data_IF_425178243293
#
_entry.id   IF_425178243293
#
_cell.length_a   1.000
_cell.length_b   1.000
_cell.length_c   1.000
_cell.angle_alpha   90.00
_cell.angle_beta   90.00
_cell.angle_gamma   90.00
#
_symmetry.space_group_name_H-M   'P 1'
#
loop_
_entity.id
_entity.type
_entity.pdbx_description
1 polymer ?
#
# COMPACT_ATOMS: atom_id res chain seq x y z
N UNK A 1 11.27 7.27 5.41
CA UNK A 1 11.33 6.05 5.19
C UNK A 1 10.10 5.25 5.65
N UNK A 2 8.62 4.24 5.81
CA UNK A 2 7.87 4.45 5.95
C UNK A 2 7.50 3.28 5.39
N UNK A 3 7.55 1.80 5.86
CA UNK A 3 6.41 0.77 5.90
C UNK A 3 5.33 0.71 6.26
N UNK A 4 4.36 0.62 5.13
CA UNK A 4 3.19 0.34 5.43
C UNK A 4 2.60 -0.89 5.66
N UNK A 5 2.26 -1.68 6.92
CA UNK A 5 2.49 -3.24 6.92
C UNK A 5 1.05 -3.66 7.81
N UNK A 6 1.09 -4.78 6.93
CA UNK A 6 -0.36 -5.88 7.81
C UNK A 6 0.53 -6.68 8.30
N UNK A 7 0.91 -6.81 10.21
CA UNK A 7 1.12 -7.97 10.16
C UNK A 7 0.90 -9.25 10.47
N UNK A 8 -0.65 -9.25 10.07
CA UNK A 8 -1.25 -10.60 9.88
C UNK A 8 -1.38 -11.17 8.39
N UNK A 9 -0.41 -10.38 7.31
CA UNK A 9 -0.59 -11.00 6.23
C UNK A 9 1.28 -11.67 5.76
N UNK A 10 1.41 -12.78 5.37
CA UNK A 10 2.57 -13.53 5.75
C UNK A 10 3.53 -12.88 4.73
N UNK A 11 3.50 -11.79 3.36
CA UNK A 11 3.73 -11.31 2.44
C UNK A 11 4.04 -10.00 3.18
N UNK A 12 3.73 -9.43 3.76
CA UNK A 12 3.82 -7.43 4.30
C UNK A 12 4.98 -8.28 5.64
N UNK A 13 4.93 -9.32 6.17
CA UNK A 13 5.81 -9.83 7.18
C UNK A 13 7.15 -9.99 6.58
N UNK A 14 7.07 -11.09 5.10
CA UNK A 14 8.42 -11.07 4.33
C UNK A 14 8.94 -9.76 3.74
N UNK A 15 8.01 -8.95 3.87
CA UNK A 15 9.35 -7.68 3.10
C UNK A 15 9.60 -7.28 4.12
N UNK A 16 9.29 -6.74 5.16
CA UNK A 16 9.93 -6.54 6.28
C UNK A 16 10.91 -6.92 6.83
N UNK A 17 11.19 -8.47 6.93
CA UNK A 17 12.08 -9.06 7.25
C UNK A 17 13.22 -8.90 6.19
N UNK A 18 12.81 -9.18 4.90
CA UNK A 18 13.52 -8.32 3.63
C UNK A 18 14.39 -7.52 3.65
N UNK A 19 14.23 -6.54 3.99
CA UNK A 19 14.36 -4.93 4.66
C UNK A 19 15.31 -4.90 5.56
N UNK A 20 14.77 -5.58 6.80
CA UNK A 20 15.82 -5.56 7.74
C UNK A 20 17.39 -6.44 7.49
N UNK A 21 16.86 -7.50 6.90
CA UNK A 21 18.07 -8.26 6.69
C UNK A 21 18.80 -7.54 5.36
N UNK A 22 18.56 -6.43 4.95
CA UNK A 22 19.62 -5.37 4.15
C UNK A 22 20.15 -4.09 4.82
N UNK A 23 19.64 -4.19 6.24
CA UNK A 23 20.13 -3.26 7.44
C UNK A 23 19.10 -2.09 6.91
N UNK A 24 18.21 -2.42 6.63
CA UNK A 24 17.25 -1.19 6.19
C UNK A 24 15.78 -1.28 7.22
N UNK A 25 15.77 -0.36 8.01
CA UNK A 25 15.03 -0.39 9.07
C UNK A 25 13.65 0.85 9.11
N UNK A 26 12.71 1.03 7.75
CA UNK A 26 12.00 1.82 7.95
C UNK A 26 10.70 2.10 9.22
N UNK A 27 9.98 3.40 9.41
CA UNK A 27 9.35 3.65 10.78
C UNK A 27 8.17 2.56 9.49
N UNK A 28 7.40 1.31 10.69
CA UNK A 28 6.62 0.82 10.29
C UNK A 28 5.16 1.80 10.46
N UNK A 29 4.07 1.72 9.65
CA UNK A 29 3.40 2.28 10.02
C UNK A 29 1.84 1.14 9.77
N UNK A 30 1.24 0.67 10.62
CA UNK A 30 0.31 -0.76 10.38
C UNK A 30 -1.08 0.17 10.08
N UNK A 31 -1.50 0.08 9.15
CA UNK A 31 -2.80 0.91 8.16
C UNK A 31 -3.80 0.77 8.37
N UNK A 32 -4.11 -0.89 8.94
CA UNK A 32 -5.31 -1.10 9.54
C UNK A 32 -5.80 -0.47 10.95
N UNK A 33 -4.20 -0.51 11.91
CA UNK A 33 -5.26 0.25 12.91
C UNK A 33 -5.06 1.77 12.85
N UNK A 34 -4.05 2.11 12.41
CA UNK A 34 -4.11 3.55 12.29
C UNK A 34 -3.85 3.95 10.85
N UNK A 35 -5.33 4.58 10.76
CA UNK A 35 -5.82 4.48 9.15
C UNK A 35 -5.17 5.72 8.65
N UNK A 36 -5.45 5.80 7.01
CA UNK A 36 -4.61 6.65 6.38
C UNK A 36 -5.27 8.05 6.14
N UNK A 37 -4.75 9.13 6.12
CA UNK A 37 -5.93 10.41 5.74
C UNK A 37 -6.19 10.36 4.16
N UNK A 38 -7.25 11.09 3.65
CA UNK A 38 -6.96 11.13 2.33
C UNK A 38 -5.49 11.54 1.53
N UNK A 39 -5.63 12.65 2.00
CA UNK A 39 -3.85 13.20 1.58
C UNK A 39 -2.98 12.07 1.44
N UNK A 40 -2.72 11.54 2.49
CA UNK A 40 -1.58 10.66 2.64
C UNK A 40 -2.03 9.65 1.80
N UNK A 41 -2.58 8.88 1.06
CA UNK A 41 -2.81 8.17 0.17
C UNK A 41 -2.95 8.65 -1.19
N UNK A 42 -3.83 9.87 -1.14
CA UNK A 42 -3.03 10.79 -2.09
C UNK A 42 -1.61 10.61 -2.50
N UNK A 43 -0.97 11.16 -2.05
CA UNK A 43 0.37 11.03 -1.76
C UNK A 43 1.42 10.33 -2.07
N UNK A 44 0.98 8.96 -1.55
CA UNK A 44 1.47 7.45 -1.65
C UNK A 44 0.90 7.17 -3.42
N UNK A 45 0.30 7.47 -4.03
CA UNK A 45 -0.93 7.17 -5.16
C UNK A 45 0.38 7.48 -6.26
N UNK A 46 0.72 9.08 -5.67
CA UNK A 46 1.39 10.53 -6.50
C UNK A 46 3.30 9.64 -6.79
N UNK A 47 3.72 9.01 -5.58
CA UNK A 47 4.72 8.62 -5.45
C UNK A 47 5.25 7.38 -6.04
N UNK A 48 3.93 6.66 -6.03
CA UNK A 48 4.13 5.17 -6.62
C UNK A 48 3.51 5.43 -8.34
N UNK A 49 2.46 6.66 -8.84
CA UNK A 49 2.84 6.79 -9.74
C UNK A 49 1.89 6.12 -10.41
N UNK A 50 0.72 5.74 -9.75
CA UNK A 50 -0.76 4.42 -10.06
C UNK A 50 -2.10 5.55 -9.91
N UNK A 51 -2.79 4.55 -10.48
CA UNK A 51 -4.41 5.28 -10.81
C UNK A 51 -4.57 4.78 -8.92
N UNK A 52 -5.56 4.70 -8.50
CA UNK A 52 -6.45 4.38 -7.23
C UNK A 52 -6.71 2.80 -7.69
N UNK A 53 -7.32 2.91 -8.82
CA UNK A 53 -7.83 1.21 -9.29
C UNK A 53 -6.44 0.58 -9.05
N UNK A 54 -5.30 0.45 -9.23
CA UNK A 54 -4.36 0.02 -9.48
C UNK A 54 -3.51 -0.67 -8.57
N UNK A 55 -3.87 0.57 -7.63
CA UNK A 55 -3.24 0.02 -6.33
C UNK A 55 -4.16 -1.00 -5.53
N UNK A 56 -5.82 -1.77 -5.82
CA UNK A 56 -6.57 -2.02 -5.05
C UNK A 56 -6.17 -3.41 -5.50
N UNK A 57 -6.83 -4.22 -4.39
CA UNK A 57 -6.89 -6.05 -4.06
C UNK A 57 -7.92 -6.43 -4.69
N UNK A 58 -8.16 -6.52 -5.78
CA UNK A 58 -9.29 -7.37 -6.42
C UNK A 58 -9.93 -7.88 -6.47
N UNK A 59 -9.18 -9.34 -5.72
CA UNK A 59 -9.47 -10.39 -5.17
C UNK A 59 -10.11 -10.39 -3.72
N UNK A 60 -10.42 -9.07 -3.32
CA UNK A 60 -10.72 -9.04 -2.25
C UNK A 60 -12.78 -9.37 -2.12
N UNK A 61 -13.33 -9.57 -1.00
CA UNK A 61 -14.40 -9.62 -1.01
C UNK A 61 -15.40 -8.44 -0.98
N UNK A 62 -15.16 -7.48 -0.52
CA UNK A 62 -15.28 -6.18 -0.04
C UNK A 62 -15.28 -5.17 -1.70
N UNK A 63 -13.77 -5.59 -2.57
CA UNK A 63 -13.82 -5.09 -3.85
C UNK A 63 -15.28 -5.28 -4.44
N UNK A 64 -15.58 -6.90 -4.47
CA UNK A 64 -16.68 -7.21 -5.05
C UNK A 64 -17.75 -6.91 -4.68
N UNK A 65 -18.00 -6.79 -3.77
CA UNK A 65 -19.37 -6.08 -3.31
C UNK A 65 -19.35 -4.67 -2.99
N UNK A 66 -18.55 -3.84 -3.11
CA UNK A 66 -18.41 -2.10 -3.15
C UNK A 66 -18.16 -1.61 -4.45
N UNK A 67 -17.37 -2.42 -4.97
CA UNK A 67 -16.54 -1.63 -6.43
C UNK A 67 -17.06 -2.30 -7.38
N UNK A 68 -16.73 -3.45 -7.91
CA UNK A 68 -16.68 -3.98 -8.79
C UNK A 68 -18.13 -3.74 -9.60
N UNK A 69 -18.09 -3.50 -10.75
CA UNK A 69 -19.50 -2.54 -11.73
C UNK A 69 -20.28 -1.84 -10.91
N UNK A 70 -19.17 -1.17 -10.36
CA UNK A 70 -19.72 0.46 -10.33
C UNK A 70 -18.47 1.63 -10.90
N UNK A 71 -19.25 2.63 -11.66
CA UNK A 71 -18.36 3.59 -12.11
C UNK A 71 -18.12 4.72 -10.56
N UNK A 72 -17.36 4.62 -10.19
CA UNK A 72 -16.34 5.03 -9.42
C UNK A 72 -15.54 6.07 -9.94
N UNK A 73 -15.48 7.48 -8.95
CA UNK A 73 -14.18 8.19 -9.67
C UNK A 73 -12.99 8.24 -8.54
N UNK A 74 -11.82 8.51 -9.06
CA UNK A 74 -10.54 7.91 -9.00
C UNK A 74 -10.75 8.44 -6.79
N UNK A 75 -11.24 9.72 -7.05
CA UNK A 75 -11.93 10.28 -5.39
C UNK A 75 -12.54 9.23 -4.31
N UNK A 76 -13.70 8.77 -5.45
CA UNK A 76 -14.35 7.51 -4.59
C UNK A 76 -13.46 6.41 -4.13
N UNK A 77 -12.89 6.06 -5.07
CA UNK A 77 -11.91 5.04 -4.62
C UNK A 77 -10.82 5.38 -3.81
N UNK A 78 -10.20 6.39 -4.14
CA UNK A 78 -9.49 6.94 -2.75
C UNK A 78 -10.50 6.81 -1.04
N UNK A 79 -11.84 7.07 -1.66
CA UNK A 79 -12.26 6.98 -0.20
C UNK A 79 -12.71 5.83 0.66
N UNK A 80 -13.14 4.60 -0.35
CA UNK A 80 -13.12 3.23 -0.05
C UNK A 80 -11.88 2.89 0.53
N UNK A 81 -10.62 3.05 -0.43
CA UNK A 81 -9.74 2.55 -0.01
C UNK A 81 -9.37 2.97 1.87
N UNK A 82 -9.83 4.09 2.35
CA UNK A 82 -9.59 4.46 3.37
C UNK A 82 -10.44 3.61 4.44
N UNK A 83 -11.56 3.70 3.89
CA UNK A 83 -12.82 2.90 4.38
C UNK A 83 -13.10 1.52 5.12
N UNK A 84 -12.10 0.87 3.69
CA UNK A 84 -11.72 -0.43 3.84
C UNK A 84 -9.88 -0.70 3.11
N UNK A 85 -9.75 -0.91 4.66
CA UNK A 85 -7.89 -0.83 4.52
C UNK A 85 -7.34 -1.66 3.67
N UNK A 86 -8.38 -3.27 3.58
CA UNK A 86 -8.09 -4.34 3.08
C UNK A 86 -8.21 -3.99 1.60
N UNK A 87 -8.56 -3.18 0.89
CA UNK A 87 -8.73 -2.87 -0.37
C UNK A 87 -7.03 -2.41 -0.63
N UNK A 88 -6.38 -1.91 -0.22
CA UNK A 88 -4.97 -1.68 -0.69
C UNK A 88 -4.08 -2.45 -0.90
N UNK A 89 -3.54 -2.67 -1.95
CA UNK A 89 -2.37 -3.45 -2.36
C UNK A 89 -0.73 -3.25 -0.58
N UNK A 90 -0.58 -4.52 -0.83
CA UNK A 90 0.29 -4.38 0.48
C UNK A 90 1.60 -4.47 0.08
N UNK A 91 2.43 -4.23 1.47
CA UNK A 91 4.18 -4.52 1.14
C UNK A 91 4.26 -2.46 0.09
N UNK A 92 3.75 -1.53 0.77
CA UNK A 92 4.48 -0.62 0.21
C UNK A 92 5.59 0.22 1.13
N UNK A 93 6.88 0.65 0.19
CA UNK A 93 7.47 1.30 1.12
C UNK A 93 7.80 2.36 0.32
N UNK A 94 7.97 3.95 1.63
CA UNK A 94 7.95 4.82 0.38
C UNK A 94 8.82 5.31 1.30
N UNK A 95 10.31 5.95 0.44
CA UNK A 95 11.06 6.29 0.96
C UNK A 95 11.40 8.11 0.10
N UNK A 96 11.62 9.16 0.59
CA UNK A 96 11.37 10.40 0.09
C UNK A 96 10.23 10.65 -0.53
N UNK A 97 10.48 11.04 -1.94
CA UNK A 97 9.14 11.22 -2.73
C UNK A 97 9.21 10.37 -4.03
N UNK A 98 9.32 9.02 -3.46
CA UNK A 98 9.55 7.76 -4.64
C UNK A 98 8.89 6.81 -3.72
N UNK A 99 7.94 5.57 -4.20
CA UNK A 99 7.32 4.73 -3.45
C UNK A 99 7.23 3.46 -4.53
N UNK A 100 6.94 2.05 -3.90
CA UNK A 100 7.25 1.10 -4.52
C UNK A 100 6.62 -0.12 -3.82
N UNK A 101 6.18 -1.22 -4.41
CA UNK A 101 5.35 -2.38 -4.24
C UNK A 101 6.54 -3.33 -3.95
N UNK A 102 6.30 -4.03 -2.87
CA UNK A 102 7.32 -4.75 -2.82
C UNK A 102 7.04 -6.22 -3.44
N UNK A 103 6.52 -6.36 -4.50
CA UNK A 103 5.93 -7.87 -5.43
C UNK A 103 7.11 -8.14 -6.32
N UNK A 104 7.83 -8.56 -6.52
CA UNK A 104 8.49 -9.02 -5.12
C UNK A 104 9.14 -8.22 -4.43
N UNK A 105 9.50 -9.02 -3.05
CA UNK A 105 10.68 -7.52 -2.50
C UNK A 105 11.28 -7.32 -3.10
N UNK A 106 12.27 -7.81 -3.92
CA UNK A 106 13.49 -7.04 -4.17
C UNK A 106 13.06 -5.84 -4.77
N UNK A 107 11.95 -5.77 -5.20
CA UNK A 107 11.17 -4.64 -5.62
C UNK A 107 11.96 -3.59 -4.79
N UNK A 108 11.94 -3.64 -3.81
CA UNK A 108 12.20 -2.48 -2.88
C UNK A 108 13.64 -2.09 -3.15
N UNK A 109 14.46 -2.59 -3.73
CA UNK A 109 15.82 -2.06 -3.85
C UNK A 109 16.13 -1.26 -5.36
N UNK A 110 14.75 -0.69 -5.87
CA UNK A 110 15.02 -0.01 -6.94
C UNK A 110 15.08 1.74 -6.28
N UNK A 111 14.39 1.78 -5.00
CA UNK A 111 14.32 3.26 -4.09
C UNK A 111 15.32 3.35 -2.99
N UNK A 112 16.31 2.71 -3.05
CA UNK A 112 16.85 2.63 -1.96
C UNK A 112 18.51 3.22 -1.38
N UNK A 113 19.15 3.59 -2.68
CA UNK A 113 19.91 4.10 -2.95
C UNK A 113 19.72 5.62 -2.44
#
# INVERSE_FOLDING_TARGET
MIYFHNPRCRKSREGLTFLNQKNVHPEVREYLKDALALHELRTILDKLQMRPEELMRKNEAIFKSEIKGKKLTDDELIIKMIEYPKLIERRILVHGDKAVIGRPAENFMSILD
#
